data_IF_381734377692
#
_entry.id   IF_381734377692
#
_cell.length_a   1.000
_cell.length_b   1.000
_cell.length_c   1.000
_cell.angle_alpha   90.00
_cell.angle_beta   90.00
_cell.angle_gamma   90.00
#
_symmetry.space_group_name_H-M   'P 1'
#
loop_
_entity.id
_entity.type
_entity.pdbx_description
1 polymer ?
#
# COMPACT_ATOMS: atom_id res chain seq x y z
N UNK A 1 3.45 -5.54 19.82
CA UNK A 1 3.20 -5.06 18.61
C UNK A 1 2.66 -4.46 18.39
N UNK A 2 3.03 -3.35 16.88
CA UNK A 2 2.05 -2.05 16.75
C UNK A 2 0.85 -2.42 15.74
N UNK A 3 0.09 -1.79 15.73
CA UNK A 3 -1.08 -2.74 14.36
C UNK A 3 -0.91 -1.61 13.49
N UNK A 4 -1.35 -1.89 12.35
CA UNK A 4 -1.28 -1.54 11.04
C UNK A 4 -2.66 -0.44 10.92
N UNK A 5 -2.15 1.02 10.69
CA UNK A 5 -3.64 1.68 10.10
C UNK A 5 -4.02 1.83 9.16
N UNK A 6 -5.14 2.00 9.28
CA UNK A 6 -6.15 1.98 7.38
C UNK A 6 -6.64 2.55 7.77
N UNK A 7 -6.89 4.03 8.00
CA UNK A 7 -7.88 5.06 8.43
C UNK A 7 -8.29 5.89 7.45
N UNK A 8 -7.39 6.15 6.38
CA UNK A 8 -7.32 7.32 5.53
C UNK A 8 -8.67 6.77 3.98
N UNK A 9 -8.87 5.26 3.68
CA UNK A 9 -9.87 5.12 2.89
C UNK A 9 -11.17 5.37 3.81
N UNK A 10 -11.33 5.54 4.71
CA UNK A 10 -13.00 5.48 5.05
C UNK A 10 -13.08 6.61 5.65
N UNK A 11 -12.09 7.94 5.98
CA UNK A 11 -12.39 9.07 5.45
C UNK A 11 -11.68 10.21 4.54
N UNK A 12 -10.77 9.69 3.59
CA UNK A 12 -10.86 10.74 2.52
C UNK A 12 -11.84 10.97 1.92
N UNK A 13 -12.52 12.21 1.39
CA UNK A 13 -13.47 12.63 0.67
C UNK A 13 -13.15 13.61 -0.07
N UNK A 14 -11.58 13.77 -0.54
CA UNK A 14 -11.43 14.22 -1.94
C UNK A 14 -11.16 13.40 -3.26
N UNK A 15 -10.62 14.70 -3.87
CA UNK A 15 -10.87 13.96 -5.41
C UNK A 15 -9.68 12.34 -5.69
N UNK A 16 -10.72 11.42 -6.54
CA UNK A 16 -9.87 10.29 -6.64
C UNK A 16 -9.67 10.54 -8.44
N UNK A 17 -8.75 10.55 -8.86
CA UNK A 17 -8.09 10.52 -10.22
C UNK A 17 -6.69 10.52 -10.57
N UNK A 18 -5.98 9.79 -11.17
CA UNK A 18 -4.70 9.83 -11.33
C UNK A 18 -4.38 10.94 -12.97
N UNK A 19 -3.52 11.62 -12.46
CA UNK A 19 -3.15 12.46 -13.77
C UNK A 19 -3.39 13.70 -13.53
N UNK A 20 -3.72 14.47 -12.48
CA UNK A 20 -3.93 15.80 -12.60
C UNK A 20 -2.95 16.92 -11.68
N UNK A 21 -2.81 16.56 -10.53
CA UNK A 21 -1.98 17.00 -10.03
C UNK A 21 -0.94 16.00 -8.62
N UNK A 22 0.48 16.94 -8.49
CA UNK A 22 0.84 15.99 -7.41
C UNK A 22 0.35 14.98 -6.13
N UNK A 23 -0.72 16.05 -5.34
CA UNK A 23 -1.32 16.06 -4.41
C UNK A 23 -2.10 14.56 -4.61
N UNK A 24 -3.06 14.94 -5.63
CA UNK A 24 -4.30 14.02 -6.09
C UNK A 24 -4.18 12.34 -6.16
N UNK A 25 -2.59 12.97 -7.37
CA UNK A 25 -1.83 11.69 -7.83
C UNK A 25 -1.61 11.06 -6.28
N UNK A 26 -0.93 11.55 -5.45
CA UNK A 26 -0.82 10.45 -4.13
C UNK A 26 -1.60 10.53 -3.11
N UNK A 27 -2.85 11.20 -3.06
CA UNK A 27 -4.08 10.61 -2.44
C UNK A 27 -4.84 9.87 -3.36
N UNK A 28 -4.43 9.70 -4.70
CA UNK A 28 -5.55 8.67 -5.30
C UNK A 28 -4.77 7.04 -5.01
N UNK A 29 -3.32 7.18 -4.97
CA UNK A 29 -2.63 5.82 -4.85
C UNK A 29 -2.96 5.74 -3.41
N UNK A 30 -2.49 6.24 -2.30
CA UNK A 30 -3.12 5.95 -1.08
C UNK A 30 -4.41 5.20 -0.83
N UNK A 31 -5.76 6.17 -1.43
CA UNK A 31 -6.70 5.56 -1.34
C UNK A 31 -7.31 4.54 -2.19
N UNK A 32 -6.34 3.96 -3.52
CA UNK A 32 -6.55 2.68 -3.98
C UNK A 32 -5.74 1.62 -3.16
N UNK A 33 -4.55 1.95 -2.85
CA UNK A 33 -3.34 0.79 -1.75
C UNK A 33 -4.44 0.23 -0.91
N UNK A 34 -4.81 1.60 -0.09
CA UNK A 34 -6.05 1.41 0.78
C UNK A 34 -7.14 -0.17 0.69
N UNK A 35 -7.41 0.57 -0.68
CA UNK A 35 -8.77 -0.21 -0.75
C UNK A 35 -8.03 -1.91 -2.05
N UNK A 36 -7.23 -1.86 -1.93
CA UNK A 36 -6.33 -3.02 -2.83
C UNK A 36 -6.36 -3.77 -1.63
N UNK A 37 -5.65 -3.68 -0.40
CA UNK A 37 -5.53 -4.48 0.70
C UNK A 37 -6.37 -4.84 1.55
N UNK A 38 -7.95 -4.26 1.09
CA UNK A 38 -8.91 -5.39 2.03
C UNK A 38 -8.86 -6.78 2.08
N UNK A 39 -8.87 -7.46 3.35
CA UNK A 39 -9.09 -8.42 3.21
C UNK A 39 -10.06 -9.41 2.52
N UNK A 40 -11.18 -8.82 2.26
CA UNK A 40 -11.64 -9.66 1.33
C UNK A 40 -11.23 -9.76 0.19
N UNK A 41 -10.88 -8.44 -0.68
CA UNK A 41 -10.66 -8.72 -1.64
C UNK A 41 -9.45 -9.50 -1.81
N UNK A 42 -8.50 -9.23 -1.29
CA UNK A 42 -7.43 -9.93 -0.70
C UNK A 42 -7.07 -11.49 -1.16
N UNK A 43 -8.20 -11.97 -0.45
CA UNK A 43 -8.51 -13.47 -0.31
C UNK A 43 -9.04 -13.64 -1.72
N UNK A 44 -10.02 -12.70 -2.53
CA UNK A 44 -10.25 -13.51 -3.78
C UNK A 44 -9.17 -13.01 -4.51
N UNK A 45 -8.25 -12.19 -5.69
CA UNK A 45 -7.88 -11.50 -6.21
C UNK A 45 -6.94 -12.46 -6.37
N UNK A 46 -5.75 -13.02 -4.56
CA UNK A 46 -4.63 -13.01 -4.92
C UNK A 46 -4.68 -14.70 -5.64
N UNK A 47 -5.91 -15.25 -5.01
CA UNK A 47 -6.00 -16.73 -6.13
C UNK A 47 -6.27 -16.61 -6.96
N UNK A 48 -6.45 -15.46 -8.22
CA UNK A 48 -6.42 -15.41 -9.33
C UNK A 48 -5.55 -15.02 -10.35
N UNK A 49 -4.26 -14.14 -9.41
CA UNK A 49 -2.88 -13.84 -9.72
C UNK A 49 -2.22 -14.49 -10.61
N UNK A 50 -1.61 -14.68 -11.49
CA UNK A 50 -0.90 -15.41 -12.02
C UNK A 50 0.35 -15.44 -11.54
N UNK A 51 1.58 -16.60 -11.48
CA UNK A 51 2.97 -16.39 -10.71
C UNK A 51 3.51 -15.01 -11.25
N UNK A 52 3.54 -14.66 -12.36
CA UNK A 52 4.31 -13.10 -12.94
C UNK A 52 3.21 -12.16 -11.91
N UNK A 53 2.25 -11.82 -12.08
CA UNK A 53 1.34 -11.02 -11.60
C UNK A 53 1.86 -10.80 -9.97
N UNK A 54 2.25 -12.22 -9.30
CA UNK A 54 2.51 -11.93 -7.58
C UNK A 54 4.26 -11.44 -8.15
N UNK A 55 4.86 -11.49 -8.20
CA UNK A 55 6.15 -11.57 -8.70
C UNK A 55 6.44 -10.05 -8.95
N UNK A 56 5.25 -9.52 -9.90
CA UNK A 56 5.34 -7.71 -9.99
C UNK A 56 4.74 -7.83 -8.96
N UNK A 57 3.97 -7.83 -8.35
CA UNK A 57 3.84 -6.83 -7.43
C UNK A 57 4.69 -6.79 -6.04
N UNK A 58 4.89 -7.84 -5.56
CA UNK A 58 6.10 -8.18 -4.74
C UNK A 58 7.79 -7.11 -4.60
N UNK A 59 7.95 -7.89 -5.98
CA UNK A 59 9.11 -6.92 -6.61
C UNK A 59 9.23 -5.69 -6.66
N UNK A 60 7.89 -4.96 -6.91
CA UNK A 60 7.74 -3.40 -6.87
C UNK A 60 7.47 -2.71 -5.19
N UNK A 61 6.61 -3.69 -4.38
CA UNK A 61 6.59 -3.22 -3.18
C UNK A 61 8.21 -3.50 -2.74
N UNK A 62 8.85 -4.01 -2.82
CA UNK A 62 9.83 -4.28 -1.61
C UNK A 62 11.19 -3.10 -1.94
N UNK A 63 11.16 -2.85 -3.77
CA UNK A 63 11.87 -1.99 -3.98
C UNK A 63 11.60 -0.53 -3.71
N UNK A 64 10.26 -0.22 -3.74
CA UNK A 64 9.68 0.95 -3.41
C UNK A 64 10.39 1.01 -1.78
N UNK A 65 10.13 0.04 -0.82
CA UNK A 65 10.63 0.58 0.59
C UNK A 65 12.05 0.53 0.21
N UNK A 66 12.63 -0.31 -0.43
CA UNK A 66 14.06 -0.48 -0.27
C UNK A 66 14.74 0.93 -0.58
N UNK A 67 14.13 1.33 -1.26
CA UNK A 67 14.69 2.92 -2.03
C UNK A 67 14.58 4.58 -1.46
N UNK A 68 12.92 3.51 -0.61
CA UNK A 68 12.75 5.35 -0.12
C UNK A 68 12.59 5.22 1.77
N UNK A 69 12.85 4.29 2.13
CA UNK A 69 12.86 4.26 3.43
C UNK A 69 14.06 3.73 4.44
N UNK A 70 14.35 3.93 5.30
CA UNK A 70 15.80 3.81 6.24
C UNK A 70 15.48 2.39 6.89
N UNK A 71 16.66 2.01 7.43
CA UNK A 71 15.90 0.65 8.10
C UNK A 71 15.27 0.75 9.24
N UNK A 72 15.92 1.98 10.05
CA UNK A 72 14.83 2.49 11.23
C UNK A 72 12.92 2.77 10.62
N UNK A 73 12.98 3.58 9.33
CA UNK A 73 11.53 3.71 9.11
C UNK A 73 10.90 2.56 8.61
N UNK A 74 11.82 1.37 8.20
CA UNK A 74 11.06 -0.12 7.53
C UNK A 74 10.73 -0.80 8.67
N UNK A 75 11.15 -0.81 9.77
CA UNK A 75 11.03 -1.42 10.80
C UNK A 75 10.24 -0.71 12.08
N UNK A 76 10.03 0.59 11.92
CA UNK A 76 8.62 1.31 12.57
C UNK A 76 7.43 1.27 11.78
N UNK A 77 7.59 1.32 11.05
CA UNK A 77 6.35 1.73 10.02
C UNK A 77 5.78 0.61 8.86
N UNK A 78 6.71 0.02 8.04
CA UNK A 78 6.33 -1.43 7.52
C UNK A 78 6.00 -2.51 8.11
N UNK A 79 7.21 -2.63 8.93
CA UNK A 79 6.80 -4.49 10.18
C UNK A 79 5.87 -3.86 11.19
N UNK A 80 6.07 -3.30 11.51
CA UNK A 80 5.79 -2.20 13.11
C UNK A 80 6.03 -2.89 14.33
N UNK A 81 7.37 -3.38 14.38
CA UNK A 81 8.32 -3.83 15.52
C UNK A 81 8.18 -3.05 16.83
N UNK A 82 8.00 -3.43 17.73
CA UNK A 82 8.55 -2.55 18.28
C UNK A 82 9.73 -2.62 18.94
N UNK A 83 10.58 -1.65 19.24
CA UNK A 83 11.86 -1.22 19.71
C UNK A 83 12.48 -1.57 20.98
#
# INVERSE_FOLDING_TARGET
MKRHSHNFVDTYDGLVGFGADRDTDENTVFYYLQKFSDDLLMKKLLKRLSEDELSEIFNLITRLLKVHLTDTEYHDLFLKEES
#
